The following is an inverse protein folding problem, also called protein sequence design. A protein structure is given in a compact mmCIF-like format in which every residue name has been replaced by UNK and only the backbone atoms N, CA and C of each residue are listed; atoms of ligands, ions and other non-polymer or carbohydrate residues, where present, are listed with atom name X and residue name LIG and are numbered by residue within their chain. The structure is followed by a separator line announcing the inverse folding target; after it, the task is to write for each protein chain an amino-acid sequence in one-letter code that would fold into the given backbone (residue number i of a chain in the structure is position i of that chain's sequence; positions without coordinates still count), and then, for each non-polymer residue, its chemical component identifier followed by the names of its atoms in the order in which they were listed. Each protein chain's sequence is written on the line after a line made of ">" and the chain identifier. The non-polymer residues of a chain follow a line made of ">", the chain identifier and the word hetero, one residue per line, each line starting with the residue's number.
data_IF_170425767619
#
_entry.id   IF_170425767619
#
_cell.length_a   1.000
_cell.length_b   1.000
_cell.length_c   1.000
_cell.angle_alpha   90.00
_cell.angle_beta   90.00
_cell.angle_gamma   90.00
#
_symmetry.space_group_name_H-M   'P 1'
#
loop_
_entity.id
_entity.type
_entity.pdbx_description
1 polymer ?
#
# COMPACT_ATOMS: atom_id res chain seq x y z
N UNK A 1 16.16 5.01 9.92
CA UNK A 1 17.53 5.31 9.82
C UNK A 1 18.45 4.69 9.20
N UNK A 2 18.79 4.69 7.42
CA UNK A 2 19.77 4.16 7.15
C UNK A 2 21.15 3.86 8.28
N UNK A 3 21.37 2.59 8.39
CA UNK A 3 23.33 2.32 8.65
C UNK A 3 24.10 2.63 7.88
N UNK A 4 25.00 3.55 7.93
CA UNK A 4 26.52 3.29 6.89
C UNK A 4 26.39 2.01 7.42
N UNK A 5 26.92 1.38 6.13
CA UNK A 5 28.19 0.10 6.23
C UNK A 5 29.40 0.55 7.28
N UNK A 6 29.89 -0.62 7.75
CA UNK A 6 31.12 -0.53 8.43
C UNK A 6 32.65 0.34 7.12
N UNK A 7 33.05 1.34 7.64
CA UNK A 7 34.23 1.81 6.58
C UNK A 7 33.85 2.59 5.66
N UNK A 8 32.40 3.15 5.58
CA UNK A 8 31.81 3.49 4.68
C UNK A 8 31.82 5.51 5.67
N UNK A 9 32.45 6.48 5.62
CA UNK A 9 32.29 7.74 6.06
C UNK A 9 31.74 8.96 5.29
N UNK A 10 30.99 9.61 6.14
CA UNK A 10 29.64 10.25 5.30
C UNK A 10 30.35 11.95 5.57
N UNK A 11 30.63 11.93 4.12
CA UNK A 11 31.13 12.97 3.74
C UNK A 11 30.01 14.78 3.68
N UNK A 12 30.27 15.41 4.75
CA UNK A 12 29.71 16.38 5.39
C UNK A 12 30.40 17.83 4.26
N UNK A 13 29.05 17.61 3.18
CA UNK A 13 29.25 18.87 2.63
C UNK A 13 28.61 20.09 2.67
N UNK A 14 29.00 21.17 2.48
CA UNK A 14 28.67 22.55 2.80
C UNK A 14 27.10 22.72 2.40
N UNK A 15 26.37 23.57 2.82
CA UNK A 15 24.81 23.69 3.19
C UNK A 15 24.64 23.94 1.74
N UNK A 16 25.43 24.76 1.14
CA UNK A 16 25.26 25.31 -0.15
C UNK A 16 25.03 24.10 -1.24
N UNK A 17 25.62 23.52 -0.68
CA UNK A 17 26.05 21.69 -1.82
C UNK A 17 24.80 20.67 -1.52
N UNK A 18 24.08 21.15 -0.50
CA UNK A 18 23.77 19.96 0.25
C UNK A 18 22.06 19.69 -0.78
N UNK A 19 21.68 18.93 -1.43
CA UNK A 19 20.79 18.73 -1.92
C UNK A 19 19.05 19.48 -1.54
N UNK A 20 18.97 18.72 -0.05
CA UNK A 20 17.55 18.83 0.26
C UNK A 20 17.54 20.88 0.55
N UNK A 21 18.85 21.31 1.33
CA UNK A 21 18.58 22.74 1.71
C UNK A 21 18.59 23.41 0.08
N UNK A 22 19.16 23.12 -0.55
CA UNK A 22 19.16 23.80 -2.11
C UNK A 22 17.87 23.51 -2.83
N UNK A 23 17.43 22.42 -2.96
CA UNK A 23 15.74 22.18 -3.61
C UNK A 23 15.17 23.51 -2.67
N UNK A 24 15.01 23.37 -1.63
CA UNK A 24 14.02 24.24 -0.58
C UNK A 24 14.62 25.62 -0.58
N UNK A 25 15.45 26.45 -0.78
CA UNK A 25 15.66 27.75 -1.34
C UNK A 25 15.45 28.05 -3.31
N UNK A 26 15.46 26.87 -3.76
CA UNK A 26 14.83 27.52 -5.08
C UNK A 26 13.55 27.15 -5.12
N UNK A 27 12.56 26.47 -3.94
CA UNK A 27 11.12 25.94 -4.27
C UNK A 27 10.57 26.58 -3.24
N UNK A 28 11.29 27.79 -2.76
CA UNK A 28 10.70 28.87 -2.44
C UNK A 28 11.12 29.99 -2.27
N UNK A 29 11.90 30.33 -3.41
CA UNK A 29 12.47 31.70 -4.05
C UNK A 29 11.76 32.51 -5.03
N UNK A 30 11.80 33.30 -5.24
CA UNK A 30 11.19 34.71 -6.15
C UNK A 30 10.41 33.81 -7.44
N UNK A 31 10.62 32.89 -7.92
CA UNK A 31 10.60 32.19 -9.03
C UNK A 31 10.47 30.66 -8.14
N UNK A 32 9.45 30.89 -8.01
CA UNK A 32 9.01 29.73 -7.51
C UNK A 32 8.28 28.68 -8.29
N UNK A 33 9.31 27.40 -8.74
CA UNK A 33 8.81 26.09 -9.41
C UNK A 33 8.26 25.45 -9.25
N UNK A 34 7.16 24.63 -9.21
CA UNK A 34 6.67 23.90 -8.43
C UNK A 34 7.24 22.58 -8.43
N UNK A 35 7.46 22.28 -9.35
CA UNK A 35 8.61 20.97 -9.93
C UNK A 35 9.34 20.53 -9.48
N UNK A 36 9.99 21.49 -8.27
CA UNK A 36 11.45 21.55 -7.43
C UNK A 36 10.63 21.34 -5.96
N UNK A 37 9.62 21.51 -5.80
CA UNK A 37 8.85 20.83 -4.97
C UNK A 37 8.71 19.78 -4.98
N UNK A 38 7.90 19.38 -6.30
CA UNK A 38 7.81 18.11 -6.39
C UNK A 38 8.99 16.85 -6.25
N UNK A 39 10.04 17.22 -6.89
CA UNK A 39 11.10 16.88 -6.66
C UNK A 39 11.49 17.08 -5.34
N UNK A 40 11.51 17.26 -4.38
CA UNK A 40 11.55 17.43 -3.08
C UNK A 40 10.67 16.54 -2.15
N UNK A 41 9.59 16.60 -2.66
CA UNK A 41 8.75 15.20 -2.06
C UNK A 41 9.29 13.77 -2.47
N UNK A 42 9.58 14.03 -3.71
CA UNK A 42 10.06 12.51 -3.80
C UNK A 42 11.11 11.73 -3.13
N UNK A 43 12.42 13.33 -2.75
CA UNK A 43 13.37 12.77 -2.27
C UNK A 43 13.07 12.05 -0.91
N UNK A 44 11.83 13.19 -0.25
CA UNK A 44 11.68 12.76 1.36
C UNK A 44 10.78 11.03 1.15
N UNK A 45 10.32 11.15 -0.01
CA UNK A 45 10.01 9.65 -0.10
C UNK A 45 10.58 8.07 -0.16
N UNK A 46 11.78 8.68 -1.22
CA UNK A 46 12.51 7.44 -1.23
C UNK A 46 13.79 7.56 -0.21
N UNK A 47 13.62 8.83 0.77
CA UNK A 47 14.31 8.43 2.24
C UNK A 47 13.37 8.27 3.47
N UNK A 48 11.93 7.72 2.80
CA UNK A 48 10.78 7.40 4.05
C UNK A 48 10.69 8.11 5.32
N UNK A 49 10.46 9.59 4.69
CA UNK A 49 10.83 10.52 5.32
C UNK A 49 9.04 11.55 4.86
N UNK A 50 8.12 10.18 5.61
CA UNK A 50 7.04 10.64 4.87
C UNK A 50 6.31 11.85 5.88
N UNK A 51 6.87 11.87 6.82
CA UNK A 51 5.85 13.24 7.42
C UNK A 51 6.70 14.51 6.82
N UNK A 52 7.77 14.33 6.58
CA UNK A 52 8.20 15.49 5.85
C UNK A 52 7.91 16.05 4.19
N UNK A 53 7.69 14.49 3.71
CA UNK A 53 6.92 14.32 2.52
C UNK A 53 5.25 15.11 2.44
N UNK A 54 4.42 14.68 3.51
CA UNK A 54 3.17 15.17 3.48
C UNK A 54 3.28 17.22 4.05
N UNK A 55 4.35 17.63 4.93
CA UNK A 55 4.60 18.91 5.15
C UNK A 55 4.36 19.98 3.85
N UNK A 56 5.86 19.05 3.18
CA UNK A 56 6.15 20.11 1.73
C UNK A 56 4.77 19.25 0.61
N UNK A 57 3.63 18.41 0.66
CA UNK A 57 2.72 18.66 -0.41
C UNK A 57 1.53 19.75 0.13
N UNK A 58 1.21 19.38 1.19
CA UNK A 58 0.45 20.20 1.83
C UNK A 58 1.15 21.90 1.40
N UNK A 59 2.13 22.38 1.61
CA UNK A 59 2.40 23.66 1.37
C UNK A 59 2.28 23.92 -0.63
N UNK A 60 2.69 22.59 -1.01
CA UNK A 60 2.74 22.85 -2.58
C UNK A 60 1.18 22.90 -3.05
N UNK A 61 -0.04 22.29 -2.73
CA UNK A 61 -1.21 22.59 -2.88
C UNK A 61 -1.34 23.93 -2.42
N UNK A 62 -1.43 24.45 -1.17
CA UNK A 62 -1.14 25.81 -0.60
C UNK A 62 -1.15 26.92 -1.78
N UNK A 63 0.05 26.47 -2.19
CA UNK A 63 0.88 27.40 -3.12
C UNK A 63 0.63 27.39 -4.62
N UNK A 64 0.28 26.26 -5.13
CA UNK A 64 0.35 25.69 -5.97
C UNK A 64 -0.80 24.98 -6.81
N UNK A 65 -1.93 24.52 -6.11
CA UNK A 65 -3.02 23.82 -6.14
C UNK A 65 -2.26 22.86 -6.39
N UNK A 66 -3.49 21.57 -6.49
CA UNK A 66 -3.26 20.21 -6.18
C UNK A 66 -2.34 19.51 -7.42
N UNK A 67 -2.02 19.75 -8.51
CA UNK A 67 -1.16 19.45 -9.40
C UNK A 67 -2.02 18.77 -10.23
N UNK A 68 -1.30 18.35 -11.66
CA UNK A 68 -2.49 17.86 -12.57
C UNK A 68 -2.99 16.62 -12.32
N UNK A 69 -4.28 16.28 -13.07
CA UNK A 69 -5.09 15.51 -12.37
C UNK A 69 -5.15 15.18 -10.75
N UNK A 70 -4.95 15.92 -9.98
CA UNK A 70 -4.84 16.07 -9.04
C UNK A 70 -3.78 15.15 -8.10
N UNK A 71 -2.66 15.02 -8.63
CA UNK A 71 -1.31 13.80 -8.27
C UNK A 71 -0.89 14.50 -6.85
N UNK A 72 -0.88 16.04 -6.36
CA UNK A 72 -0.38 16.01 -5.07
C UNK A 72 -1.29 15.21 -3.95
N UNK A 73 -2.85 15.94 -4.57
CA UNK A 73 -3.32 15.50 -3.24
C UNK A 73 -3.94 13.99 -3.48
N UNK A 74 -3.86 13.11 -3.85
CA UNK A 74 -3.96 11.67 -4.04
C UNK A 74 -2.50 11.00 -3.34
N UNK A 75 -1.77 11.63 -4.14
CA UNK A 75 -0.13 11.03 -2.98
C UNK A 75 -0.30 11.59 -1.96
N UNK A 76 -1.02 12.67 -1.21
CA UNK A 76 -1.19 13.19 0.38
C UNK A 76 -2.06 12.28 1.00
N UNK A 77 -2.97 11.57 0.25
CA UNK A 77 -4.01 10.93 0.83
C UNK A 77 -3.90 9.09 0.63
N UNK A 78 -2.67 9.06 0.03
CA UNK A 78 -1.79 7.59 -0.02
C UNK A 78 -0.92 7.58 0.90
N UNK A 79 -0.41 8.45 1.48
CA UNK A 79 0.52 8.61 2.50
C UNK A 79 -0.16 8.74 3.97
N UNK A 80 -1.38 9.47 4.35
CA UNK A 80 -1.87 9.99 5.57
C UNK A 80 -3.24 8.73 5.41
N UNK A 81 -3.63 8.25 4.03
CA UNK A 81 -4.71 7.51 4.46
C UNK A 81 -4.68 5.83 5.10
N UNK A 82 -5.18 5.57 5.25
CA UNK A 82 -5.57 4.29 6.19
C UNK A 82 -5.64 3.18 5.22
N UNK A 83 -4.35 2.62 5.64
CA UNK A 83 -4.04 1.48 4.69
C UNK A 83 -3.51 -0.20 5.17
N UNK A 84 -4.02 -1.11 4.82
CA UNK A 84 -3.61 -2.20 5.34
C UNK A 84 -3.75 -3.58 3.91
N UNK A 85 -2.82 -3.94 4.24
CA UNK A 85 -2.79 -5.75 3.54
C UNK A 85 -2.43 -6.96 4.59
N UNK A 86 -3.09 -7.98 3.74
CA UNK A 86 -2.24 -9.21 4.42
C UNK A 86 -1.49 -9.92 3.69
N UNK A 87 -0.60 -10.23 4.44
CA UNK A 87 0.59 -11.05 4.02
C UNK A 87 0.69 -12.48 3.57
N UNK A 88 0.94 -12.80 2.59
CA UNK A 88 0.78 -14.22 1.76
C UNK A 88 1.32 -15.23 3.05
N UNK A 89 0.44 -15.68 3.20
CA UNK A 89 0.19 -17.03 4.76
C UNK A 89 0.77 -18.02 3.66
N UNK A 90 1.27 -19.03 4.43
CA UNK A 90 1.43 -20.77 4.07
C UNK A 90 0.44 -21.35 4.35
N UNK A 91 -0.02 -22.03 3.25
CA UNK A 91 -1.18 -23.31 3.35
C UNK A 91 -1.05 -23.72 5.15
N UNK A 92 -2.26 -23.04 5.79
CA UNK A 92 -2.05 -23.68 6.96
C UNK A 92 -3.10 -25.14 6.73
N UNK A 93 -2.19 -26.21 7.40
CA UNK A 93 -2.86 -27.42 7.58
C UNK A 93 -3.85 -27.76 8.83
N UNK A 94 -5.35 -28.84 8.36
CA UNK A 94 -6.23 -29.01 8.88
C UNK A 94 -6.01 -29.37 10.01
N UNK A 95 -6.93 -28.62 11.10
CA UNK A 95 -7.04 -28.93 12.32
C UNK A 95 -5.99 -27.78 13.47
N UNK A 96 -5.41 -27.02 12.35
CA UNK A 96 -3.94 -26.33 12.95
C UNK A 96 -4.95 -24.67 13.16
N UNK A 97 -4.90 -23.97 13.71
CA UNK A 97 -4.55 -22.39 13.69
C UNK A 97 -4.28 -21.66 12.76
N UNK A 98 -5.08 -21.20 11.58
CA UNK A 98 -3.83 -20.20 10.54
C UNK A 98 -3.43 -19.31 11.20
N UNK A 99 -2.25 -18.47 10.75
CA UNK A 99 -1.52 -17.70 11.54
C UNK A 99 -1.29 -16.71 10.14
N UNK A 100 -2.09 -15.80 10.10
CA UNK A 100 -1.93 -14.42 8.81
C UNK A 100 -1.51 -13.53 9.14
N UNK A 101 -0.47 -13.06 8.80
CA UNK A 101 0.35 -11.47 9.29
C UNK A 101 -0.66 -10.55 8.70
N UNK A 102 -0.42 -9.43 9.10
CA UNK A 102 -1.60 -8.04 8.66
C UNK A 102 -0.24 -6.61 8.53
N UNK A 103 0.00 -6.03 7.33
CA UNK A 103 0.63 -4.77 7.56
C UNK A 103 -0.37 -3.60 7.14
N UNK A 104 0.05 -2.81 8.37
CA UNK A 104 -0.87 -1.74 7.90
C UNK A 104 -0.32 -0.26 8.76
N UNK A 105 -1.16 0.93 7.73
CA UNK A 105 -0.55 2.05 8.88
C UNK A 105 -1.26 3.51 8.57
N UNK A 106 -1.40 3.74 9.37
CA UNK A 106 -2.25 4.85 9.98
C UNK A 106 -3.69 4.32 10.51
N UNK A 107 -4.19 3.46 10.17
CA UNK A 107 -5.33 2.88 10.98
C UNK A 107 -5.56 2.69 11.87
N UNK A 108 -6.13 3.15 13.43
CA UNK A 108 -6.71 2.68 14.51
C UNK A 108 -7.14 1.53 14.69
N UNK A 109 -7.97 1.14 13.76
CA UNK A 109 -8.75 -0.31 13.72
C UNK A 109 -8.87 -0.78 12.13
N UNK A 110 -9.09 -2.11 12.60
CA UNK A 110 -9.61 -2.96 11.19
C UNK A 110 -11.22 -3.88 11.87
N UNK A 111 -11.64 -3.71 10.45
CA UNK A 111 -13.02 -5.09 10.80
C UNK A 111 -12.36 -6.30 9.86
N UNK A 112 -12.44 -7.14 10.26
CA UNK A 112 -11.98 -8.39 10.00
C UNK A 112 -13.45 -9.68 9.70
N UNK A 113 -13.97 -9.91 8.79
CA UNK A 113 -14.41 -10.89 8.32
C UNK A 113 -14.25 -12.39 7.46
N UNK A 114 -14.67 -13.75 8.29
CA UNK A 114 -14.11 -15.03 7.76
C UNK A 114 -15.35 -15.42 7.28
N UNK A 115 -15.27 -15.93 6.05
CA UNK A 115 -16.09 -16.33 5.21
C UNK A 115 -16.10 -17.81 4.74
N UNK A 116 -16.78 -18.87 4.62
CA UNK A 116 -16.50 -20.06 3.80
C UNK A 116 -16.52 -19.92 2.25
N UNK A 117 -15.66 -20.35 1.28
CA UNK A 117 -15.73 -20.52 -0.03
C UNK A 117 -16.81 -21.37 -0.45
N UNK A 118 -17.55 -21.37 -1.35
CA UNK A 118 -18.14 -22.20 -2.06
C UNK A 118 -18.07 -22.80 -3.27
N UNK A 119 -16.83 -23.72 -2.73
CA UNK A 119 -16.13 -24.34 -3.80
C UNK A 119 -16.60 -25.09 -4.71
N UNK A 120 -17.74 -25.74 -4.61
CA UNK A 120 -18.32 -26.89 -5.36
C UNK A 120 -18.88 -25.77 -6.75
N UNK A 121 -19.34 -24.53 -6.40
CA UNK A 121 -19.91 -23.60 -7.57
C UNK A 121 -18.44 -23.48 -8.21
N UNK A 122 -16.75 -22.75 -7.43
CA UNK A 122 -15.63 -22.44 -8.37
C UNK A 122 -14.95 -23.82 -8.84
N UNK A 123 -15.41 -25.06 -8.75
CA UNK A 123 -15.60 -26.21 -9.76
C UNK A 123 -16.28 -26.14 -10.85
N UNK A 124 -17.95 -26.21 -10.42
CA UNK A 124 -18.63 -26.15 -11.33
C UNK A 124 -17.90 -24.98 -12.47
N UNK A 125 -18.17 -24.21 -12.43
CA UNK A 125 -17.56 -23.10 -13.24
C UNK A 125 -16.15 -23.81 -13.97
N UNK A 126 -15.56 -23.93 -12.94
CA UNK A 126 -14.38 -24.17 -13.92
C UNK A 126 -14.93 -25.72 -14.79
N UNK A 127 -15.29 -26.30 -14.17
CA UNK A 127 -15.61 -27.52 -15.49
C UNK A 127 -16.52 -26.65 -16.64
N UNK A 128 -17.11 -25.28 -16.30
CA UNK A 128 -18.29 -25.26 -17.63
C UNK A 128 -17.36 -24.60 -18.65
N UNK A 129 -15.85 -23.77 -17.91
CA UNK A 129 -15.25 -23.24 -18.73
C UNK A 129 -14.22 -24.16 -19.49
N UNK A 130 -13.90 -25.47 -19.13
CA UNK A 130 -12.78 -25.89 -19.82
C UNK A 130 -14.18 -26.73 -20.95
N UNK A 131 -15.34 -27.56 -20.35
CA UNK A 131 -16.35 -28.18 -21.38
C UNK A 131 -16.61 -26.64 -22.85
N UNK A 132 -16.40 -25.49 -22.33
CA UNK A 132 -16.71 -24.99 -23.30
C UNK A 132 -15.72 -24.88 -25.12
N UNK A 133 -14.59 -25.45 -24.31
CA UNK A 133 -13.36 -25.84 -25.04
C UNK A 133 -12.43 -24.51 -25.52
N UNK A 134 -12.25 -23.65 -24.68
CA UNK A 134 -11.58 -22.45 -24.99
C UNK A 134 -10.53 -22.60 -25.72
N UNK A 135 -10.37 -21.69 -26.93
CA UNK A 135 -9.21 -21.18 -27.54
C UNK A 135 -8.20 -20.94 -27.05
N UNK A 136 -7.82 -20.11 -25.62
CA UNK A 136 -7.14 -20.07 -24.58
C UNK A 136 -7.77 -20.67 -23.42
N UNK A 137 -6.71 -21.45 -22.79
CA UNK A 137 -7.16 -21.39 -21.20
C UNK A 137 -6.70 -20.46 -20.56
N UNK A 138 -7.91 -19.83 -19.66
CA UNK A 138 -7.55 -18.48 -18.44
C UNK A 138 -7.09 -18.92 -17.37
N UNK A 139 -5.83 -19.06 -17.92
CA UNK A 139 -4.92 -19.64 -16.28
C UNK A 139 -5.59 -18.89 -15.20
N UNK A 140 -6.35 -17.61 -15.06
CA UNK A 140 -6.86 -16.93 -13.94
C UNK A 140 -8.22 -17.54 -13.43
N UNK A 141 -8.66 -18.25 -14.12
CA UNK A 141 -9.89 -19.18 -13.45
C UNK A 141 -9.53 -20.45 -13.16
N UNK A 142 -8.17 -20.94 -13.69
CA UNK A 142 -7.74 -22.66 -13.39
C UNK A 142 -7.36 -22.41 -12.10
N UNK A 143 -6.40 -21.19 -11.77
CA UNK A 143 -5.72 -21.31 -11.07
C UNK A 143 -6.55 -20.73 -8.96
N UNK A 144 -7.26 -21.79 -9.04
CA UNK A 144 -7.84 -21.66 -7.66
C UNK A 144 -7.11 -21.00 -6.13
N UNK A 145 -5.82 -21.18 -6.52
CA UNK A 145 -4.90 -20.44 -5.61
C UNK A 145 -5.30 -18.73 -4.98
N UNK A 146 -5.56 -18.02 -7.03
CA UNK A 146 -5.98 -16.93 -7.32
C UNK A 146 -7.69 -16.62 -6.23
N UNK A 147 -8.22 -17.53 -6.30
CA UNK A 147 -9.61 -17.02 -5.89
C UNK A 147 -10.02 -15.89 -4.76
N UNK A 148 -8.97 -15.69 -3.64
CA UNK A 148 -8.92 -14.43 -2.66
C UNK A 148 -9.09 -13.43 -3.62
N UNK A 149 -7.94 -13.21 -4.74
CA UNK A 149 -7.93 -12.03 -5.41
C UNK A 149 -8.74 -11.66 -6.34
N UNK A 150 -9.54 -12.56 -7.20
CA UNK A 150 -10.81 -12.45 -7.79
C UNK A 150 -12.32 -12.16 -7.06
N UNK A 151 -12.19 -12.29 -5.73
CA UNK A 151 -12.98 -12.41 -5.05
C UNK A 151 -12.96 -10.38 -4.36
N UNK A 152 -11.96 -10.01 -3.89
CA UNK A 152 -11.70 -8.73 -4.25
C UNK A 152 -11.57 -7.54 -4.92
N UNK A 153 -10.63 -7.94 -6.37
CA UNK A 153 -10.78 -7.16 -7.53
C UNK A 153 -11.29 -7.24 -8.44
N UNK A 154 -12.47 -8.34 -8.52
CA UNK A 154 -13.32 -8.58 -9.75
C UNK A 154 -14.54 -8.69 -9.02
N UNK A 155 -14.89 -8.63 -7.34
CA UNK A 155 -16.26 -8.10 -7.00
C UNK A 155 -17.18 -9.84 -6.94
N UNK A 156 -16.27 -11.09 -7.08
CA UNK A 156 -16.88 -11.97 -7.56
C UNK A 156 -17.32 -12.80 -6.40
N UNK A 157 -18.65 -12.27 -5.77
CA UNK A 157 -19.35 -12.22 -4.22
C UNK A 157 -20.10 -13.34 -4.65
N UNK A 158 -20.00 -14.18 -5.82
CA UNK A 158 -20.99 -15.58 -5.74
C UNK A 158 -20.47 -16.48 -5.21
N UNK A 159 -19.08 -16.57 -4.96
CA UNK A 159 -18.58 -18.03 -4.17
C UNK A 159 -18.31 -17.64 -2.37
N UNK A 160 -18.44 -16.18 -2.24
CA UNK A 160 -18.96 -16.38 -0.87
C UNK A 160 -20.08 -17.07 -0.53
N UNK A 161 -19.34 -18.14 0.84
CA UNK A 161 -20.22 -18.62 1.44
C UNK A 161 -21.06 -17.58 2.59
N UNK A 162 -21.29 -18.41 3.70
CA UNK A 162 -21.55 -18.18 5.28
C UNK A 162 -20.63 -17.86 5.67
N UNK A 163 -20.65 -16.13 6.61
CA UNK A 163 -20.20 -15.63 7.19
C UNK A 163 -19.55 -16.60 8.48
N UNK A 164 -18.63 -17.00 8.55
CA UNK A 164 -17.78 -17.29 9.86
C UNK A 164 -18.00 -17.01 11.11
N UNK A 165 -17.90 -16.06 11.20
CA UNK A 165 -16.92 -15.24 12.16
C UNK A 165 -16.73 -13.63 11.65
N UNK A 166 -17.17 -12.73 12.23
CA UNK A 166 -16.56 -11.15 12.11
C UNK A 166 -15.99 -10.68 13.83
N UNK A 167 -15.39 -9.96 13.73
CA UNK A 167 -14.08 -9.37 15.20
C UNK A 167 -13.74 -8.09 14.21
N UNK A 168 -13.38 -7.12 16.02
CA UNK A 168 -12.98 -5.83 15.05
C UNK A 168 -11.49 -6.26 16.33
N UNK A 169 -10.57 -5.76 15.34
CA UNK A 169 -9.03 -5.62 16.24
C UNK A 169 -8.48 -3.92 16.32
N UNK A 170 -8.37 -3.47 17.47
CA UNK A 170 -7.68 -2.33 17.50
C UNK A 170 -6.35 -2.45 17.57
N UNK A 171 -5.79 -1.27 16.44
CA UNK A 171 -4.15 -1.19 15.80
C UNK A 171 -3.74 -0.59 16.75
N UNK A 172 -2.44 -0.28 16.67
CA UNK A 172 -1.52 0.57 17.02
C UNK A 172 -0.23 1.17 15.77
N UNK A 173 -0.96 2.03 15.06
CA UNK A 173 -0.44 2.07 14.07
C UNK A 173 1.08 3.36 14.53
N UNK A 174 1.94 2.92 13.83
CA UNK A 174 3.70 3.69 14.37
C UNK A 174 3.46 4.84 13.54
N UNK A 175 4.39 6.12 14.40
CA UNK A 175 4.13 6.95 14.18
C UNK A 175 4.87 7.63 13.00
N UNK A 176 4.48 8.88 12.10
CA UNK A 176 5.54 8.92 10.83
C UNK A 176 5.07 8.65 9.96
N UNK A 177 3.63 7.65 9.91
CA UNK A 177 2.90 6.91 8.22
C UNK A 177 4.18 5.86 8.55
N UNK A 178 4.57 5.33 9.45
CA UNK A 178 5.53 4.03 9.06
C UNK A 178 4.68 2.44 9.40
N UNK A 179 5.26 1.65 8.08
CA UNK A 179 3.88 0.50 8.56
C UNK A 179 4.04 0.00 9.24
N UNK A 180 3.16 -0.59 9.95
CA UNK A 180 3.23 -1.15 11.51
C UNK A 180 2.93 -2.93 11.22
N UNK A 181 3.67 -4.16 11.54
CA UNK A 181 3.26 -5.37 11.59
C UNK A 181 2.59 -6.15 12.74
N UNK A 182 0.98 -6.45 12.59
CA UNK A 182 0.23 -7.15 13.75
C UNK A 182 0.52 -8.70 13.16
N UNK A 183 -0.04 -9.45 14.33
CA UNK A 183 -0.32 -11.37 14.18
C UNK A 183 -1.46 -11.02 14.36
#
# INVERSE_FOLDING_TARGET
>A
IARLADGVQRLELPVDYQFIPLLRRLSTGKVSDSSLGDLLVQVFLDRRQFSSACNELKRLIETHGKGEGSQRQKLLEQIEGDWGRFESAPMAQAGKKPKVDFIYRNAGEVSLSLHELKMDLVIEDLFKHLEGNPRQIDGSIINVSRIGSRLVNQNQKKYLGREVRAWKVKLQPRENHWDTRGE
#
